data_IF_854830280606
#
_entry.id   IF_854830280606
#
_cell.length_a   1.000
_cell.length_b   1.000
_cell.length_c   1.000
_cell.angle_alpha   90.00
_cell.angle_beta   90.00
_cell.angle_gamma   90.00
#
_symmetry.space_group_name_H-M   'P 1'
#
loop_
_entity.id
_entity.type
_entity.pdbx_description
1 polymer ?
#
# COMPACT_ATOMS: atom_id res chain seq x y z
N UNK A 1 -7.73 14.95 29.92
CA UNK A 1 -7.54 15.54 28.47
C UNK A 1 -6.70 14.57 27.51
N UNK A 2 -7.71 14.21 26.51
CA UNK A 2 -7.09 13.15 25.49
C UNK A 2 -5.70 13.84 24.48
N UNK A 3 -5.11 12.89 24.47
CA UNK A 3 -3.83 13.90 23.73
C UNK A 3 -4.15 13.93 21.94
N UNK A 4 -3.91 14.52 21.59
CA UNK A 4 -4.18 15.02 20.16
C UNK A 4 -2.72 15.38 19.60
N UNK A 5 -2.70 14.50 18.36
CA UNK A 5 -1.49 13.86 17.70
C UNK A 5 -1.72 14.95 16.67
N UNK A 6 -0.26 15.44 15.93
CA UNK A 6 -0.26 15.99 14.82
C UNK A 6 0.65 14.90 13.81
N UNK A 7 -0.04 14.40 12.96
CA UNK A 7 1.09 13.88 11.77
C UNK A 7 1.63 14.48 10.62
N UNK A 8 2.63 14.91 10.32
CA UNK A 8 3.47 15.76 9.69
C UNK A 8 3.26 14.70 8.44
N UNK A 9 3.19 14.93 7.05
CA UNK A 9 3.34 14.57 5.88
C UNK A 9 1.79 13.62 5.43
N UNK A 10 0.92 13.99 4.87
CA UNK A 10 0.21 12.40 4.12
C UNK A 10 0.45 11.61 2.97
N UNK A 11 1.67 11.39 3.06
CA UNK A 11 2.17 10.25 2.49
C UNK A 11 1.63 8.88 2.82
N UNK A 12 2.27 7.53 2.48
CA UNK A 12 1.98 6.26 2.37
C UNK A 12 1.93 5.89 4.64
N UNK A 13 3.19 6.71 4.77
CA UNK A 13 3.16 6.40 6.18
C UNK A 13 2.45 7.02 7.26
N UNK A 14 2.23 8.75 6.73
CA UNK A 14 1.89 9.67 7.30
C UNK A 14 -0.07 8.86 7.28
N UNK A 15 -0.77 8.54 6.38
CA UNK A 15 -1.55 7.94 6.16
C UNK A 15 -2.38 6.84 7.06
N UNK A 16 -0.63 5.89 6.82
CA UNK A 16 -1.16 4.47 7.85
C UNK A 16 -0.87 5.49 9.32
N UNK A 17 -0.73 5.89 9.59
CA UNK A 17 -0.78 6.37 11.08
C UNK A 17 -2.08 6.92 11.03
N UNK A 18 -2.33 7.77 10.51
CA UNK A 18 -3.81 8.21 10.85
C UNK A 18 -4.95 7.29 10.83
N UNK A 19 -5.07 6.45 9.52
CA UNK A 19 -5.71 5.46 9.95
C UNK A 19 -5.43 4.86 11.30
N UNK A 20 -4.38 3.98 11.51
CA UNK A 20 -4.64 3.29 12.58
C UNK A 20 -4.58 4.32 14.19
N UNK A 21 -4.52 5.70 13.84
CA UNK A 21 -4.89 6.19 15.18
C UNK A 21 -6.83 6.47 15.06
N UNK A 22 -7.46 6.43 14.20
CA UNK A 22 -8.85 6.86 13.94
C UNK A 22 -8.99 5.61 13.83
N UNK A 23 -8.84 4.02 13.83
CA UNK A 23 -8.91 3.03 14.11
C UNK A 23 -9.31 2.51 15.84
N UNK A 24 -8.17 3.82 16.58
CA UNK A 24 -8.15 3.31 17.93
C UNK A 24 -9.27 4.78 18.54
N UNK A 25 -9.68 5.35 18.15
CA UNK A 25 -10.27 6.80 18.48
C UNK A 25 -9.48 7.46 19.20
N UNK A 26 -8.00 7.91 18.48
CA UNK A 26 -7.26 9.08 19.33
C UNK A 26 -7.67 10.57 18.07
N UNK A 27 -7.57 11.77 18.70
CA UNK A 27 -7.86 12.13 18.09
C UNK A 27 -6.70 12.91 17.25
N UNK A 28 -6.02 13.22 15.64
CA UNK A 28 -5.17 13.87 15.31
C UNK A 28 -5.50 14.67 14.22
N UNK A 29 -5.19 15.75 13.49
CA UNK A 29 -4.61 15.66 12.03
C UNK A 29 -3.40 15.51 11.40
N UNK A 30 -3.52 16.05 10.20
CA UNK A 30 -2.86 15.24 9.19
C UNK A 30 -2.05 16.59 8.50
N UNK A 31 -1.19 16.84 8.80
CA UNK A 31 -0.29 18.46 7.57
C UNK A 31 0.10 17.81 6.54
N UNK A 32 0.26 18.58 5.35
CA UNK A 32 0.70 17.91 4.12
C UNK A 32 1.09 19.45 3.37
N UNK A 33 2.27 19.69 3.06
CA UNK A 33 3.05 20.37 2.24
C UNK A 33 1.99 21.13 0.88
N UNK A 34 1.69 20.09 0.18
CA UNK A 34 1.71 19.68 -1.31
C UNK A 34 -0.38 19.82 -1.57
N UNK A 35 -0.53 20.14 -1.91
CA UNK A 35 -2.27 19.95 -2.09
C UNK A 35 -2.94 19.37 -2.78
N UNK A 36 -2.28 18.72 -3.64
CA UNK A 36 -2.37 17.16 -4.26
C UNK A 36 -1.20 16.20 -4.48
N UNK A 37 -0.68 15.08 -3.81
CA UNK A 37 0.14 14.37 -4.37
C UNK A 37 0.39 13.74 -5.86
N UNK A 38 0.47 14.37 -7.11
CA UNK A 38 0.67 14.33 -8.20
C UNK A 38 1.52 12.61 -8.31
N UNK A 39 0.42 11.53 -8.34
CA UNK A 39 0.99 10.19 -8.26
C UNK A 39 1.84 10.29 -9.57
N UNK A 40 2.96 9.79 -10.08
CA UNK A 40 3.38 9.45 -11.41
C UNK A 40 2.86 8.37 -11.55
N UNK A 41 2.67 7.72 -12.80
CA UNK A 41 2.15 6.61 -13.39
C UNK A 41 3.12 5.30 -12.76
N UNK A 42 3.48 5.16 -11.76
CA UNK A 42 4.05 4.07 -11.68
C UNK A 42 3.43 2.85 -10.51
N UNK A 43 3.58 1.70 -11.02
CA UNK A 43 3.15 0.68 -10.23
C UNK A 43 4.30 0.26 -9.12
N UNK A 44 2.94 0.25 -8.33
CA UNK A 44 3.57 -0.57 -6.87
C UNK A 44 3.15 -2.08 -6.59
N UNK A 45 4.24 -2.71 -5.95
CA UNK A 45 4.02 -4.23 -6.00
C UNK A 45 3.92 -4.12 -4.11
N UNK A 46 2.88 -5.06 -3.66
CA UNK A 46 2.21 -4.88 -2.72
C UNK A 46 2.50 -6.36 -1.59
N UNK A 47 3.88 -6.79 -1.45
CA UNK A 47 4.17 -7.82 -0.93
C UNK A 47 3.17 -8.60 0.40
N UNK A 48 3.20 -10.02 0.44
CA UNK A 48 2.24 -10.23 1.71
C UNK A 48 2.60 -9.77 3.14
N UNK A 49 3.61 -8.80 3.34
CA UNK A 49 3.89 -8.63 4.51
C UNK A 49 3.07 -7.23 4.45
N UNK A 50 3.07 -6.02 3.72
CA UNK A 50 2.74 -5.26 3.23
C UNK A 50 0.67 -5.64 3.46
N UNK A 51 0.81 -6.43 2.91
CA UNK A 51 -0.46 -6.61 2.73
C UNK A 51 -1.34 -7.10 4.00
N UNK A 52 -0.59 -7.72 4.78
CA UNK A 52 -0.87 -7.97 6.26
C UNK A 52 -1.28 -7.01 7.33
N UNK A 53 -0.59 -5.66 6.98
CA UNK A 53 -0.48 -4.20 7.60
C UNK A 53 -2.02 -3.68 6.93
N UNK A 54 -2.27 -3.57 5.51
CA UNK A 54 -3.04 -3.11 5.21
C UNK A 54 -5.02 -3.71 5.47
N UNK A 55 -4.40 -5.40 5.81
CA UNK A 55 -5.56 -5.70 6.88
C UNK A 55 -5.95 -5.30 7.89
N UNK A 56 -4.88 -5.61 9.07
CA UNK A 56 -5.04 -4.58 10.53
C UNK A 56 -5.28 -3.62 9.75
N UNK A 57 -5.42 -2.45 9.19
CA UNK A 57 -6.00 -1.31 8.83
C UNK A 57 -7.21 -1.56 8.34
N UNK A 58 -7.98 -2.44 8.09
CA UNK A 58 -9.65 -2.61 7.57
C UNK A 58 -9.47 -2.08 5.81
N UNK A 59 -8.53 -2.74 5.68
CA UNK A 59 -8.64 -2.47 3.80
C UNK A 59 -8.56 -3.19 3.11
N UNK A 60 -8.63 -4.55 3.36
CA UNK A 60 -8.50 -5.62 2.70
C UNK A 60 -9.69 -5.78 1.17
N UNK A 61 -10.46 -5.68 1.40
CA UNK A 61 -11.18 -5.70 -0.05
C UNK A 61 -11.49 -4.36 -1.09
N UNK A 62 -11.10 -3.11 0.00
CA UNK A 62 -10.41 -2.05 -1.19
C UNK A 62 -9.10 -2.50 -1.75
N UNK A 63 -7.87 -2.87 -1.30
CA UNK A 63 -6.94 -3.47 -2.32
C UNK A 63 -7.02 -4.42 -2.98
N UNK A 64 -7.89 -5.07 -2.68
CA UNK A 64 -8.19 -6.11 -3.65
C UNK A 64 -8.79 -5.89 -4.61
N UNK A 65 -9.60 -4.87 -4.60
CA UNK A 65 -10.43 -4.13 -5.85
C UNK A 65 -9.94 -3.13 -6.83
N UNK A 66 -8.52 -2.60 -5.99
CA UNK A 66 -7.72 -1.48 -6.87
C UNK A 66 -6.52 -2.99 -7.47
N UNK A 67 -6.23 -3.65 -7.28
CA UNK A 67 -5.24 -4.06 -7.68
C UNK A 67 -5.27 -5.22 -8.22
N UNK A 68 -4.00 -5.70 -9.14
CA UNK A 68 -3.49 -7.08 -9.58
C UNK A 68 -3.68 -7.87 -8.95
N UNK A 69 -3.69 -9.29 -8.60
CA UNK A 69 -3.30 -10.38 -7.74
C UNK A 69 -1.99 -11.02 -8.94
N UNK A 70 -0.55 -10.56 -8.20
CA UNK A 70 0.77 -11.92 -8.62
C UNK A 70 0.63 -12.85 -8.18
N UNK A 71 1.36 -14.39 -8.74
CA UNK A 71 1.36 -15.32 -8.23
C UNK A 71 2.71 -16.03 -8.36
N UNK A 72 3.48 -15.11 -8.12
CA UNK A 72 4.91 -15.73 -8.15
C UNK A 72 5.87 -14.24 -8.98
N UNK A 73 7.02 -14.48 -8.98
CA UNK A 73 8.18 -13.47 -9.15
C UNK A 73 9.13 -14.45 -10.35
N UNK A 74 9.47 -14.11 -10.94
CA UNK A 74 10.42 -14.59 -11.95
C UNK A 74 11.95 -13.47 -12.50
N UNK A 75 12.93 -13.96 -12.04
CA UNK A 75 14.53 -13.10 -12.53
C UNK A 75 14.50 -13.58 -14.08
N UNK A 76 14.70 -12.67 -14.88
CA UNK A 76 15.18 -12.96 -16.03
C UNK A 76 16.61 -12.63 -16.62
N UNK A 77 17.57 -13.12 -17.36
CA UNK A 77 19.02 -12.35 -17.90
C UNK A 77 17.81 -11.25 -18.66
N UNK A 78 18.87 -10.19 -18.70
CA UNK A 78 18.43 -8.88 -19.42
C UNK A 78 18.99 -9.26 -21.25
N UNK A 79 19.68 -10.18 -21.45
CA UNK A 79 20.64 -10.59 -22.43
C UNK A 79 19.94 -11.30 -23.70
N UNK A 80 19.50 -12.73 -23.04
CA UNK A 80 18.79 -13.44 -23.38
C UNK A 80 17.21 -13.82 -23.08
N UNK A 81 16.97 -13.69 -21.99
CA UNK A 81 15.35 -13.56 -21.10
C UNK A 81 15.45 -14.79 -20.64
N UNK A 82 16.84 -15.24 -20.56
CA UNK A 82 16.81 -16.86 -19.65
C UNK A 82 16.36 -16.78 -18.59
N UNK A 83 15.28 -17.39 -18.14
CA UNK A 83 15.30 -17.43 -16.28
C UNK A 83 16.18 -17.90 -15.49
N UNK A 84 16.25 -16.91 -14.67
CA UNK A 84 17.34 -17.56 -13.63
C UNK A 84 17.04 -17.93 -12.83
N UNK A 85 16.00 -16.96 -11.39
CA UNK A 85 15.40 -17.69 -10.22
C UNK A 85 13.87 -17.60 -10.57
N UNK A 86 12.87 -17.88 -10.34
CA UNK A 86 11.56 -17.84 -9.88
C UNK A 86 10.92 -18.63 -8.99
N UNK A 87 9.76 -18.03 -8.18
CA UNK A 87 9.13 -18.86 -7.32
C UNK A 87 7.65 -18.76 -7.42
N UNK A 88 6.55 -19.41 -7.07
CA UNK A 88 5.55 -19.17 -7.38
C UNK A 88 4.82 -18.46 -5.86
N UNK A 89 3.82 -17.88 -5.78
CA UNK A 89 3.17 -17.50 -4.19
C UNK A 89 1.70 -18.49 -3.97
N UNK A 90 1.78 -19.08 -2.93
CA UNK A 90 0.77 -20.20 -2.76
C UNK A 90 -0.80 -19.26 -3.09
N UNK A 91 -1.81 -20.10 -3.51
CA UNK A 91 -2.66 -19.24 -4.21
C UNK A 91 -3.17 -18.31 -3.39
N UNK A 92 -3.52 -18.73 -2.28
CA UNK A 92 -4.54 -18.05 -1.14
C UNK A 92 -3.50 -16.75 -0.53
N UNK A 93 -2.08 -17.08 -0.88
CA UNK A 93 -1.39 -15.93 -0.56
C UNK A 93 -1.58 -14.26 -0.85
N UNK A 94 -2.11 -13.18 -0.39
CA UNK A 94 -1.72 -12.26 -1.16
C UNK A 94 -0.62 -11.69 -1.41
N UNK A 95 -0.78 -11.00 -2.87
CA UNK A 95 0.09 -10.46 -3.17
C UNK A 95 -0.18 -9.62 -4.52
N UNK A 96 -0.09 -8.31 -4.32
CA UNK A 96 -0.88 -7.20 -5.38
C UNK A 96 0.14 -6.82 -6.27
N UNK A 97 -0.02 -5.80 -7.48
CA UNK A 97 0.54 -4.59 -7.65
C UNK A 97 -0.75 -4.15 -8.66
N UNK A 98 -0.65 -2.44 -7.78
CA UNK A 98 -1.56 -1.64 -8.42
C UNK A 98 -0.56 -0.51 -8.58
N UNK A 99 -1.43 0.84 -9.21
CA UNK A 99 -0.96 1.84 -9.91
C UNK A 99 -0.94 2.86 -7.87
N UNK A 100 0.25 3.53 -8.14
CA UNK A 100 0.72 4.44 -6.39
C UNK A 100 -0.61 5.08 -6.29
N UNK A 101 -0.80 5.86 -7.89
CA UNK A 101 -1.87 6.91 -7.64
C UNK A 101 -3.35 6.34 -7.30
N UNK A 102 -3.44 5.35 -7.48
CA UNK A 102 -4.91 4.34 -7.30
C UNK A 102 -4.72 3.97 -5.62
N UNK A 103 -3.23 3.21 -5.18
CA UNK A 103 -3.19 2.73 -3.74
C UNK A 103 -3.11 4.08 -2.86
N UNK A 104 -2.63 5.40 -3.19
CA UNK A 104 -2.75 6.20 -2.69
C UNK A 104 -4.28 7.18 -2.79
N UNK A 105 -4.95 6.89 -3.36
CA UNK A 105 -6.67 7.19 -3.26
C UNK A 105 -7.15 6.51 -1.99
N UNK A 106 -6.72 5.36 -1.92
CA UNK A 106 -7.27 4.52 -0.90
C UNK A 106 -7.46 4.98 0.61
N UNK A 107 -6.89 5.63 0.74
CA UNK A 107 -6.69 6.46 2.17
C UNK A 107 -7.56 7.24 1.92
N UNK A 108 -8.66 7.95 1.32
CA UNK A 108 -9.54 8.76 1.92
C UNK A 108 -11.06 8.42 1.24
N UNK A 109 -10.83 6.77 1.03
CA UNK A 109 -12.04 5.86 1.84
C UNK A 109 -12.45 5.74 2.95
#
# INVERSE_FOLDING_TARGET
>A
MQKHIAVIGAGIGGLSLAKALELRHIPFTVFEKVPVSKGLGMGIQLSPNVVRVLHSLGLNKEIENISHRCHGVEVRSFKDDKKLVGWRIAYDTPYYQCRYVIFYILWFI
#
